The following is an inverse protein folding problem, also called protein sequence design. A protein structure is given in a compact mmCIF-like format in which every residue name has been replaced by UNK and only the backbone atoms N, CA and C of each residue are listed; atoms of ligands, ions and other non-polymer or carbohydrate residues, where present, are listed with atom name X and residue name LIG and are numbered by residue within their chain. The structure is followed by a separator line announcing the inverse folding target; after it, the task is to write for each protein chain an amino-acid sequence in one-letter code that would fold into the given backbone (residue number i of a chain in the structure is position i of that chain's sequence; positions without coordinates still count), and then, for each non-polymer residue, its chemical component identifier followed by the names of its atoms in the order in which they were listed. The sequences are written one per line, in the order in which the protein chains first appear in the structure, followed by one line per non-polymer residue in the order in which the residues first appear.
data_IF_458788348740
#
_entry.id   IF_458788348740
#
_cell.length_a   1.000
_cell.length_b   1.000
_cell.length_c   1.000
_cell.angle_alpha   90.00
_cell.angle_beta   90.00
_cell.angle_gamma   90.00
#
_symmetry.space_group_name_H-M   'P 1'
#
loop_
_entity.id
_entity.type
_entity.pdbx_description
1 polymer ?
#
# COMPACT_ATOMS: atom_id res chain seq x y z
N UNK A 1 6.83 -6.55 -5.69
CA UNK A 1 8.14 -6.31 -6.76
C UNK A 1 7.61 -6.06 -7.77
N UNK A 2 6.93 -7.49 -8.58
CA UNK A 2 6.45 -6.94 -10.39
C UNK A 2 5.83 -5.99 -10.35
N UNK A 3 4.60 -5.59 -9.59
CA UNK A 3 3.91 -4.36 -10.32
C UNK A 3 4.17 -3.11 -9.54
N UNK A 4 5.14 -2.74 -8.77
CA UNK A 4 6.38 -1.79 -8.74
C UNK A 4 7.01 -1.81 -9.62
N UNK A 5 7.70 -2.25 -10.39
CA UNK A 5 8.28 -2.15 -11.51
C UNK A 5 8.25 -1.82 -13.10
N UNK A 6 6.23 -2.35 -13.23
CA UNK A 6 5.41 -2.53 -14.06
C UNK A 6 4.94 -0.54 -14.03
N UNK A 7 4.68 -0.45 -12.77
CA UNK A 7 3.52 0.79 -12.52
C UNK A 7 4.72 1.70 -11.68
N UNK A 8 5.88 1.74 -11.51
CA UNK A 8 6.08 2.72 -10.69
C UNK A 8 7.12 3.71 -11.34
N UNK A 9 7.40 3.67 -12.13
CA UNK A 9 7.61 5.04 -13.23
C UNK A 9 6.38 5.88 -13.59
N UNK A 10 5.68 5.74 -13.66
CA UNK A 10 4.15 6.31 -13.77
C UNK A 10 3.58 6.63 -12.36
N UNK A 11 3.09 5.65 -11.82
CA UNK A 11 2.01 6.18 -10.58
C UNK A 11 2.85 6.29 -8.96
N UNK A 12 4.52 5.75 -9.37
CA UNK A 12 4.74 5.57 -7.95
C UNK A 12 4.38 4.12 -7.14
N UNK A 13 3.47 3.33 -8.09
CA UNK A 13 2.80 2.37 -7.78
C UNK A 13 2.83 1.84 -5.97
N UNK A 14 1.58 2.70 -5.63
CA UNK A 14 1.24 2.93 -4.26
C UNK A 14 0.49 1.38 -4.02
N UNK A 15 -0.04 0.73 -4.84
CA UNK A 15 -0.87 -0.37 -4.99
C UNK A 15 -1.16 -0.87 -3.26
N UNK A 16 -1.86 -0.04 -2.95
CA UNK A 16 -2.56 -0.31 -1.27
C UNK A 16 -2.81 1.29 -0.99
N UNK A 17 -4.51 1.54 -0.64
CA UNK A 17 -4.94 2.36 -0.10
C UNK A 17 -4.63 3.08 1.12
N UNK A 18 -3.77 2.02 2.09
CA UNK A 18 -3.27 2.50 3.05
C UNK A 18 -1.78 3.06 3.27
N UNK A 19 -1.04 2.72 2.12
CA UNK A 19 -0.13 3.52 1.36
C UNK A 19 -0.48 4.83 0.90
N UNK A 20 -1.26 4.91 0.18
CA UNK A 20 -1.51 6.14 -0.45
C UNK A 20 -1.87 7.21 0.71
N UNK A 21 -2.98 6.63 1.69
CA UNK A 21 -2.84 7.59 2.82
C UNK A 21 -2.39 8.07 3.39
N UNK A 22 -1.37 7.04 3.84
CA UNK A 22 -0.05 7.33 4.43
C UNK A 22 1.18 7.98 4.08
N UNK A 23 0.95 8.55 2.73
CA UNK A 23 1.75 9.26 1.68
C UNK A 23 1.00 10.08 1.60
N UNK A 24 0.02 10.71 1.98
CA UNK A 24 -0.99 11.92 1.73
C UNK A 24 -1.20 12.66 3.16
N UNK A 25 -0.72 11.84 4.11
CA UNK A 25 -0.36 12.53 5.33
C UNK A 25 1.02 13.25 5.64
N UNK A 26 2.11 12.25 5.68
CA UNK A 26 3.75 12.26 5.60
C UNK A 26 4.53 13.06 4.35
N UNK A 27 3.81 12.77 3.57
CA UNK A 27 4.92 12.84 2.04
C UNK A 27 4.14 13.90 1.13
N UNK A 28 2.76 14.32 1.45
CA UNK A 28 2.14 15.70 0.80
C UNK A 28 1.71 15.29 -0.72
N UNK A 29 1.22 13.75 -0.47
CA UNK A 29 0.24 13.19 -1.72
C UNK A 29 -0.62 13.91 -1.88
N UNK A 30 -0.91 14.49 -3.14
CA UNK A 30 -2.36 15.08 -3.11
C UNK A 30 -3.60 14.15 -2.71
N UNK A 31 -4.49 14.57 -1.63
CA UNK A 31 -5.65 13.83 -0.75
C UNK A 31 -6.87 13.37 -2.56
N UNK A 32 -6.38 14.60 -3.01
CA UNK A 32 -7.53 14.16 -4.51
C UNK A 32 -7.22 13.35 -5.14
N UNK A 33 -5.64 12.82 -5.60
CA UNK A 33 -5.45 11.88 -6.16
C UNK A 33 -5.37 10.52 -5.10
N UNK A 34 -5.29 10.87 -3.98
CA UNK A 34 -5.47 9.03 -3.00
C UNK A 34 -6.49 8.78 -2.78
N UNK A 35 -7.44 9.69 -3.54
CA UNK A 35 -8.97 8.87 -3.43
C UNK A 35 -9.07 8.45 -4.86
N UNK A 36 -8.56 9.19 -5.70
CA UNK A 36 -8.55 8.13 -7.47
C UNK A 36 -7.51 7.03 -7.17
N UNK A 37 -6.38 7.07 -6.41
CA UNK A 37 -5.89 5.44 -6.20
C UNK A 37 -6.62 4.67 -5.60
N UNK A 38 -7.20 4.83 -4.60
CA UNK A 38 -8.00 3.73 -3.67
C UNK A 38 -9.06 3.70 -4.43
N UNK A 39 -9.74 4.31 -5.13
CA UNK A 39 -11.09 3.88 -6.14
C UNK A 39 -10.19 2.71 -7.09
N UNK A 40 -9.18 3.17 -7.65
CA UNK A 40 -8.77 2.64 -8.84
C UNK A 40 -8.02 0.89 -8.55
N UNK A 41 -6.89 1.01 -7.00
CA UNK A 41 -6.45 -0.24 -5.97
C UNK A 41 -8.10 -1.19 -5.82
N UNK A 42 -9.00 -0.58 -5.40
CA UNK A 42 -10.09 -1.67 -5.08
C UNK A 42 -10.83 -2.39 -6.09
N UNK A 43 -10.89 -1.53 -7.18
CA UNK A 43 -11.56 -2.18 -8.80
C UNK A 43 -9.73 -3.33 -8.85
N UNK A 44 -8.63 -2.62 -8.84
CA UNK A 44 -7.73 -4.19 -9.52
C UNK A 44 -7.82 -4.99 -8.69
N UNK A 45 -8.36 -4.67 -7.33
CA UNK A 45 -8.00 -6.08 -6.31
C UNK A 45 -9.27 -7.04 -6.73
N UNK A 46 -10.71 -6.16 -7.08
CA UNK A 46 -12.12 -6.53 -7.41
C UNK A 46 -11.77 -7.66 -9.07
N UNK A 47 -10.62 -7.17 -9.82
CA UNK A 47 -10.50 -7.59 -11.17
C UNK A 47 -9.23 -9.21 -10.89
N UNK A 48 -8.56 -8.45 -9.83
CA UNK A 48 -7.91 -10.08 -9.55
C UNK A 48 -8.19 -11.12 -8.61
N UNK A 49 -9.09 -10.75 -7.82
CA UNK A 49 -10.05 -11.69 -7.17
C UNK A 49 -11.10 -12.67 -8.12
N UNK A 50 -11.54 -11.85 -9.61
CA UNK A 50 -12.31 -13.05 -10.34
C UNK A 50 -11.33 -13.25 -11.15
N UNK A 51 -9.85 -13.15 -11.49
CA UNK A 51 -8.96 -13.76 -12.32
C UNK A 51 -8.79 -15.11 -11.44
N UNK A 52 -8.43 -14.55 -10.40
CA UNK A 52 -7.87 -16.02 -9.51
C UNK A 52 -9.00 -16.85 -9.17
N UNK A 53 -10.11 -16.70 -9.24
CA UNK A 53 -11.58 -17.36 -8.60
C UNK A 53 -11.45 -18.45 -10.32
N UNK A 54 -11.47 -17.53 -11.46
CA UNK A 54 -11.44 -17.91 -12.30
C UNK A 54 -10.70 -19.42 -13.21
N UNK A 55 -9.31 -18.80 -12.28
CA UNK A 55 -7.93 -19.65 -13.03
C UNK A 55 -8.06 -20.72 -11.86
N UNK A 56 -9.07 -21.21 -10.37
CA UNK A 56 -8.84 -22.00 -9.74
C UNK A 56 -10.20 -22.60 -9.74
N UNK A 57 -11.02 -22.41 -10.55
CA UNK A 57 -12.86 -22.49 -10.10
C UNK A 57 -12.78 -23.95 -10.08
N UNK A 58 -11.68 -24.86 -11.07
CA UNK A 58 -12.50 -25.99 -11.07
C UNK A 58 -12.01 -27.14 -9.32
N UNK A 59 -10.58 -26.68 -9.83
CA UNK A 59 -10.15 -26.41 -8.26
C UNK A 59 -10.26 -26.66 -6.85
N UNK A 60 -11.46 -25.65 -6.97
CA UNK A 60 -11.87 -25.00 -6.03
C UNK A 60 -13.13 -25.82 -5.39
N UNK A 61 -14.29 -26.18 -6.65
CA UNK A 61 -15.41 -27.10 -7.04
C UNK A 61 -14.99 -28.59 -6.39
N UNK A 62 -13.57 -29.43 -6.93
CA UNK A 62 -13.67 -30.40 -6.53
C UNK A 62 -12.73 -30.78 -5.44
N UNK A 63 -12.66 -29.57 -4.48
CA UNK A 63 -12.13 -29.67 -2.87
C UNK A 63 -13.27 -29.32 -1.82
N UNK A 64 -14.10 -28.51 -2.60
CA UNK A 64 -14.92 -27.92 -1.33
C UNK A 64 -16.21 -27.73 -2.44
N UNK A 65 -16.79 -28.21 -3.16
CA UNK A 65 -18.57 -28.41 -3.50
C UNK A 65 -19.02 -27.24 -2.73
N UNK A 66 -19.23 -27.16 -1.32
CA UNK A 66 -19.81 -26.16 -0.19
C UNK A 66 -19.51 -25.20 -0.59
N UNK A 67 -18.38 -24.36 -1.04
CA UNK A 67 -17.57 -23.49 -0.89
C UNK A 67 -17.79 -22.69 0.70
N UNK A 68 -16.65 -23.64 1.60
CA UNK A 68 -16.72 -23.02 2.90
C UNK A 68 -15.42 -22.27 2.97
N UNK A 69 -15.63 -21.12 3.84
CA UNK A 69 -14.59 -20.32 4.10
C UNK A 69 -13.37 -21.30 5.09
N UNK A 70 -13.26 -22.41 5.88
CA UNK A 70 -11.91 -23.07 6.39
C UNK A 70 -11.70 -23.79 5.35
N UNK A 71 -11.94 -24.29 4.31
CA UNK A 71 -11.31 -25.04 3.24
C UNK A 71 -10.88 -24.19 2.33
N UNK A 72 -11.10 -23.36 1.34
CA UNK A 72 -10.76 -23.04 -0.01
C UNK A 72 -11.10 -21.09 0.72
N UNK A 73 -12.01 -20.59 1.07
CA UNK A 73 -11.75 -19.25 1.46
C UNK A 73 -10.56 -18.90 1.71
N UNK A 74 -9.83 -19.33 2.10
CA UNK A 74 -8.07 -18.73 2.13
C UNK A 74 -7.68 -18.55 1.12
N UNK A 75 -7.81 -18.79 0.20
CA UNK A 75 -7.31 -19.29 -0.90
C UNK A 75 -7.41 -17.72 -1.79
N UNK A 76 -8.66 -17.59 -1.68
CA UNK A 76 -9.41 -16.27 -2.36
C UNK A 76 -8.97 -14.54 -1.32
N UNK A 77 -8.92 -14.91 -0.01
CA UNK A 77 -8.85 -13.47 0.48
C UNK A 77 -8.53 -13.61 2.09
N UNK A 78 -8.35 -13.11 2.87
CA UNK A 78 -7.45 -12.64 4.20
C UNK A 78 -8.75 -13.16 4.62
N UNK A 79 -8.59 -14.05 5.80
CA UNK A 79 -10.09 -14.60 6.51
C UNK A 79 -10.12 -13.91 8.19
N UNK A 80 -8.72 -13.59 8.49
CA UNK A 80 -8.40 -12.85 9.84
C UNK A 80 -8.07 -13.79 10.76
N UNK A 81 -8.34 -13.21 12.13
CA UNK A 81 -7.39 -14.24 13.65
C UNK A 81 -8.45 -15.41 13.39
N UNK A 82 -7.75 -16.22 13.57
CA UNK A 82 -7.88 -17.57 14.47
C UNK A 82 -8.19 -17.80 15.69
N UNK A 83 -7.84 -16.68 16.45
CA UNK A 83 -7.96 -16.78 17.90
C UNK A 83 -8.71 -15.05 18.06
N UNK A 84 -8.19 -14.29 18.91
CA UNK A 84 -8.83 -12.76 19.48
C UNK A 84 -8.91 -11.64 18.21
N UNK A 85 -9.78 -11.02 18.09
CA UNK A 85 -10.00 -10.11 17.40
C UNK A 85 -8.70 -9.10 17.79
N UNK A 86 -8.74 -8.92 18.81
CA UNK A 86 -7.39 -8.22 19.68
C UNK A 86 -6.27 -8.42 18.99
N UNK A 87 -5.93 -9.91 18.84
CA UNK A 87 -4.65 -10.51 18.35
C UNK A 87 -4.37 -10.02 16.90
N UNK A 88 -5.74 -9.98 15.87
CA UNK A 88 -5.87 -9.81 14.67
C UNK A 88 -5.19 -8.39 14.17
N UNK A 89 -5.86 -7.57 15.38
CA UNK A 89 -6.19 -6.20 14.69
C UNK A 89 -4.06 -5.82 15.25
N UNK A 90 -3.84 -6.45 16.33
CA UNK A 90 -2.64 -6.05 17.02
C UNK A 90 -1.40 -6.64 15.59
N UNK A 91 -1.68 -7.63 15.28
CA UNK A 91 -1.03 -8.36 14.45
C UNK A 91 -0.70 -7.84 12.97
N UNK A 92 -2.05 -6.84 12.54
CA UNK A 92 -1.87 -6.31 10.93
C UNK A 92 -1.44 -5.27 11.13
N UNK A 93 -1.85 -4.14 12.54
CA UNK A 93 -1.25 -2.84 12.55
C UNK A 93 0.24 -2.85 13.12
N UNK A 94 0.88 -3.86 13.94
CA UNK A 94 2.66 -4.12 13.85
C UNK A 94 2.80 -4.06 12.14
N UNK A 95 2.58 -5.41 11.31
CA UNK A 95 2.46 -5.29 10.07
C UNK A 95 3.21 -4.06 9.39
N UNK A 96 1.96 -3.37 9.39
CA UNK A 96 1.87 -1.99 8.47
C UNK A 96 2.83 -0.85 9.30
N UNK A 97 3.02 -0.88 10.53
CA UNK A 97 3.37 -0.01 11.57
C UNK A 97 5.44 -0.53 10.64
N UNK A 98 5.86 -1.66 10.82
CA UNK A 98 7.09 -2.40 10.13
C UNK A 98 7.09 -1.73 8.68
N UNK A 99 6.09 -2.08 8.11
CA UNK A 99 5.94 -2.15 6.56
C UNK A 99 6.51 -0.59 6.16
N UNK A 100 5.87 0.21 6.47
CA UNK A 100 5.59 1.92 6.07
C UNK A 100 6.74 2.10 6.72
N UNK A 101 7.25 1.96 7.97
CA UNK A 101 8.78 2.26 8.36
C UNK A 101 9.91 2.22 7.40
N UNK A 102 10.06 1.23 6.79
CA UNK A 102 10.92 0.44 5.59
C UNK A 102 10.47 1.37 4.22
N UNK A 103 9.01 1.34 4.06
CA UNK A 103 8.65 2.09 2.66
C UNK A 103 9.39 3.75 2.64
N UNK A 104 9.27 4.07 4.03
CA UNK A 104 9.61 5.71 4.15
C UNK A 104 11.00 5.88 4.43
N UNK A 105 11.96 4.32 4.61
CA UNK A 105 13.58 4.75 4.94
C UNK A 105 13.82 4.73 3.39
N UNK A 106 13.44 3.62 2.29
CA UNK A 106 13.91 3.61 1.29
C UNK A 106 13.69 4.49 0.46
N UNK A 107 12.28 5.75 0.45
CA UNK A 107 12.51 6.34 0.35
C UNK A 107 13.12 8.21 0.22
N UNK A 108 13.57 7.88 1.30
CA UNK A 108 14.63 9.18 1.72
C UNK A 108 15.96 8.95 1.03
N UNK A 109 16.09 10.57 0.62
CA UNK A 109 17.12 10.43 -0.55
C UNK A 109 18.46 10.64 0.99
N UNK A 110 18.04 11.12 2.36
CA UNK A 110 19.01 11.37 3.42
C UNK A 110 19.05 10.22 4.30
N UNK A 111 18.48 9.05 3.75
CA UNK A 111 18.81 7.96 4.87
C UNK A 111 19.16 7.00 3.82
N UNK A 112 20.10 7.19 3.00
CA UNK A 112 21.46 5.94 2.64
C UNK A 112 20.32 5.06 1.42
N UNK A 113 19.38 5.51 0.54
CA UNK A 113 18.06 5.03 -0.11
C UNK A 113 19.63 3.61 -0.93
N UNK A 114 19.14 2.46 -1.30
CA UNK A 114 19.36 1.63 -1.95
C UNK A 114 19.67 1.93 -4.02
N UNK A 115 20.77 1.43 -4.27
CA UNK A 115 21.05 1.59 -5.61
C UNK A 115 19.75 1.67 -6.64
N UNK A 116 19.82 2.63 -7.89
CA UNK A 116 18.70 2.62 -8.95
C UNK A 116 18.04 1.43 -8.94
N UNK A 117 16.48 1.28 -9.42
CA UNK A 117 15.76 -0.09 -9.59
C UNK A 117 15.92 -1.08 -8.00
N UNK A 118 16.20 -0.59 -7.25
CA UNK A 118 16.87 -1.89 -6.06
C UNK A 118 15.58 -1.74 -5.01
N UNK A 119 14.55 -0.48 -5.03
CA UNK A 119 13.70 -0.12 -4.11
C UNK A 119 12.66 -1.19 -3.62
N UNK A 120 12.02 -1.70 -5.48
CA UNK A 120 10.84 -2.68 -5.40
C UNK A 120 11.58 -3.80 -4.93
N UNK A 121 12.66 -4.37 -5.32
CA UNK A 121 12.99 -5.52 -4.93
C UNK A 121 12.97 -5.62 -3.61
N UNK A 122 13.99 -4.59 -2.92
CA UNK A 122 13.51 -4.61 -0.76
C UNK A 122 12.41 -4.49 -0.71
N UNK A 123 11.25 -3.68 -1.18
CA UNK A 123 10.08 -3.62 -0.37
C UNK A 123 9.53 -4.79 -0.91
N UNK A 124 9.79 -5.61 -2.08
CA UNK A 124 9.53 -6.99 -2.01
C UNK A 124 9.72 -8.07 -1.03
N UNK A 125 11.16 -7.92 -0.29
CA UNK A 125 11.79 -8.46 -0.08
C UNK A 125 10.85 -8.18 1.28
N UNK A 126 10.97 -7.09 2.35
CA UNK A 126 10.21 -6.47 3.27
C UNK A 126 9.32 -7.21 3.19
N UNK A 127 7.83 -7.23 2.29
CA UNK A 127 6.70 -7.88 1.76
C UNK A 127 6.78 -9.48 2.71
N UNK A 128 7.75 -10.40 2.09
CA UNK A 128 8.21 -11.66 2.20
C UNK A 128 8.67 -12.00 3.65
N UNK A 129 9.50 -11.36 3.95
CA UNK A 129 10.00 -11.56 5.34
C UNK A 129 8.85 -11.24 6.70
N UNK A 130 8.07 -9.96 6.26
CA UNK A 130 7.00 -9.78 7.43
C UNK A 130 5.73 -10.68 7.42
N UNK A 131 5.43 -11.07 5.87
CA UNK A 131 4.22 -12.33 5.55
C UNK A 131 4.93 -13.58 6.51
N UNK A 132 6.41 -13.82 5.96
CA UNK A 132 6.56 -15.15 6.96
C UNK A 132 6.51 -15.36 8.67
N UNK A 133 7.09 -13.90 8.83
CA UNK A 133 7.22 -13.69 10.60
C UNK A 133 5.55 -13.24 11.16
N UNK A 134 4.88 -12.51 10.49
CA UNK A 134 3.74 -12.05 10.91
C UNK A 134 2.12 -12.24 9.79
N UNK A 135 2.62 -13.39 9.10
CA UNK A 135 1.61 -14.07 8.26
C UNK A 135 0.41 -14.73 9.00
N UNK A 136 1.04 -16.20 9.79
CA UNK A 136 0.13 -16.40 10.78
C UNK A 136 -1.07 -16.47 11.17
N UNK A 137 -0.85 -15.65 12.16
CA UNK A 137 -2.13 -15.04 12.69
C UNK A 137 -4.10 -14.69 11.36
N UNK A 138 -3.47 -13.82 11.03
CA UNK A 138 -4.67 -13.19 10.12
C UNK A 138 -4.84 -13.29 8.26
N UNK A 139 -3.47 -14.34 7.78
CA UNK A 139 -3.64 -14.42 6.64
C UNK A 139 -3.47 -13.25 5.50
N UNK A 140 -2.75 -12.25 6.03
CA UNK A 140 -2.55 -10.65 5.65
C UNK A 140 -3.41 -9.54 4.96
N UNK A 141 -4.57 -9.67 6.02
CA UNK A 141 -4.95 -8.25 5.96
C UNK A 141 -4.62 -6.63 5.45
N UNK A 142 -3.07 -6.43 4.85
CA UNK A 142 -2.91 -5.97 4.96
C UNK A 142 -2.97 -4.22 4.30
N UNK A 143 -3.89 -4.25 3.33
CA UNK A 143 -4.39 -3.54 2.23
C UNK A 143 -5.82 -3.74 2.01
N UNK A 144 -6.82 -3.24 2.20
CA UNK A 144 -8.25 -2.97 1.77
C UNK A 144 -8.33 -3.06 0.51
N UNK A 145 -7.45 -3.31 -0.31
CA UNK A 145 -7.83 -3.41 -1.61
C UNK A 145 -7.43 -4.91 -2.36
N UNK A 146 -6.51 -5.47 -1.26
CA UNK A 146 -5.98 -7.21 -1.08
C UNK A 146 -7.01 -7.41 -0.59
N UNK A 147 -8.19 -6.84 0.64
CA UNK A 147 -9.37 -8.05 1.56
C UNK A 147 -10.38 -7.76 0.23
N UNK A 148 -10.79 -6.40 0.34
CA UNK A 148 -12.49 -6.03 -0.09
C UNK A 148 -12.65 -6.70 -1.91
N UNK A 149 -11.63 -6.31 -2.36
CA UNK A 149 -11.93 -6.77 -3.71
C UNK A 149 -12.32 -8.32 -3.82
N UNK A 150 -11.36 -9.12 -3.83
CA UNK A 150 -11.62 -10.58 -3.70
C UNK A 150 -12.92 -10.84 -3.01
N UNK A 151 -12.65 -10.36 -1.75
CA UNK A 151 -14.15 -11.07 -0.46
C UNK A 151 -15.13 -10.56 -1.52
N UNK A 152 -14.94 -9.84 -1.91
CA UNK A 152 -16.40 -9.47 -2.73
C UNK A 152 -16.91 -10.39 -4.17
N UNK A 153 -15.96 -10.79 -4.97
CA UNK A 153 -15.71 -12.07 -5.79
C UNK A 153 -16.37 -12.99 -5.12
N UNK A 154 -15.70 -13.33 -3.69
CA UNK A 154 -16.12 -14.80 -3.24
C UNK A 154 -17.63 -14.32 -2.72
N UNK A 155 -18.32 -13.68 -2.23
CA UNK A 155 -19.49 -13.33 -2.09
C UNK A 155 -20.53 -13.56 -3.26
N UNK A 156 -20.01 -13.01 -3.70
CA UNK A 156 -20.85 -13.19 -5.57
C UNK A 156 -20.86 -14.57 -6.33
N UNK A 157 -19.69 -15.03 -5.62
CA UNK A 157 -19.27 -16.68 -6.05
C UNK A 157 -20.02 -17.51 -5.39
N UNK A 158 -20.13 -17.59 -3.97
CA UNK A 158 -21.27 -18.38 -3.18
C UNK A 158 -20.78 -18.47 -1.80
N UNK A 159 -19.71 -17.71 -1.57
CA UNK A 159 -19.11 -17.99 -0.10
C UNK A 159 -19.86 -16.96 0.78
N UNK A 160 -21.19 -17.10 1.07
CA UNK A 160 -22.34 -16.21 1.74
C UNK A 160 -21.44 -15.73 3.49
N UNK A 161 -20.40 -16.61 4.04
CA UNK A 161 -19.56 -16.31 5.22
C UNK A 161 -19.23 -15.25 4.84
N UNK A 162 -18.44 -14.94 3.72
CA UNK A 162 -17.48 -13.98 3.46
C UNK A 162 -17.25 -12.65 3.94
N UNK A 163 -18.46 -12.52 4.80
CA UNK A 163 -18.65 -10.91 5.30
C UNK A 163 -19.01 -11.29 7.13
N UNK A 164 -19.00 -12.42 7.43
CA UNK A 164 -19.26 -12.28 8.57
C UNK A 164 -18.44 -11.88 10.21
N UNK A 165 -17.11 -12.16 9.77
CA UNK A 165 -16.68 -12.10 10.83
C UNK A 165 -15.87 -10.15 11.35
N UNK A 166 -16.08 -9.38 10.26
CA UNK A 166 -15.80 -7.93 10.47
C UNK A 166 -14.41 -7.45 10.30
N UNK A 167 -13.75 -8.62 9.85
CA UNK A 167 -12.25 -8.50 9.85
C UNK A 167 -11.94 -7.48 9.01
N UNK A 168 -12.37 -7.80 7.52
CA UNK A 168 -12.58 -6.69 6.54
C UNK A 168 -12.65 -5.22 6.44
N UNK A 169 -13.54 -5.05 8.35
CA UNK A 169 -13.28 -3.43 8.55
C UNK A 169 -12.60 -3.18 9.57
N UNK A 170 -12.07 -3.81 10.46
CA UNK A 170 -11.15 -3.70 11.61
C UNK A 170 -9.84 -4.26 11.54
N UNK A 171 -9.92 -4.82 10.75
CA UNK A 171 -8.10 -5.59 10.28
C UNK A 171 -8.01 -4.63 9.16
N UNK A 172 -8.34 -4.92 7.79
CA UNK A 172 -8.12 -4.57 7.08
C UNK A 172 -8.14 -3.12 6.24
N UNK A 173 -9.03 -2.33 6.67
CA UNK A 173 -8.76 -1.05 6.77
C UNK A 173 -8.37 -0.31 8.26
N UNK A 174 -9.28 -0.65 9.29
CA UNK A 174 -8.72 -0.09 10.76
C UNK A 174 -7.22 -0.41 11.19
N UNK A 175 -6.58 -1.89 11.20
CA UNK A 175 -5.33 -2.18 12.14
C UNK A 175 -4.43 -1.15 11.07
N UNK A 176 -5.00 -1.73 9.88
CA UNK A 176 -3.79 -1.67 8.61
C UNK A 176 -3.22 0.21 8.14
N UNK A 177 -4.32 0.74 8.42
CA UNK A 177 -4.22 2.69 7.72
C UNK A 177 -3.55 2.84 9.38
N UNK A 178 -4.06 2.52 10.81
CA UNK A 178 -3.82 3.08 12.04
C UNK A 178 -2.08 2.59 11.92
N UNK A 179 -2.02 1.23 11.85
CA UNK A 179 -0.34 1.20 12.05
C UNK A 179 0.46 1.72 10.96
N UNK A 180 0.09 1.75 9.57
CA UNK A 180 0.48 2.23 8.89
C UNK A 180 1.42 3.84 9.25
N UNK A 181 -0.11 4.57 9.97
CA UNK A 181 0.43 5.82 10.26
C UNK A 181 1.31 5.93 11.13
N UNK A 182 1.01 4.95 12.30
CA UNK A 182 2.57 4.87 13.32
C UNK A 182 3.48 4.67 13.08
N UNK A 183 3.97 3.74 11.98
CA UNK A 183 5.39 3.51 11.11
C UNK A 183 5.24 5.12 10.72
N UNK A 184 4.96 5.22 9.98
CA UNK A 184 5.35 6.65 9.40
C UNK A 184 5.48 7.63 10.59
N UNK A 185 4.89 7.65 11.78
CA UNK A 185 5.31 8.69 13.06
C UNK A 185 6.46 8.37 13.48
N UNK A 186 6.52 7.19 13.50
CA UNK A 186 8.25 6.65 14.39
C UNK A 186 8.88 7.23 13.54
N UNK A 187 8.95 6.96 12.43
CA UNK A 187 10.33 6.83 11.18
C UNK A 187 10.57 8.33 11.06
N UNK A 188 9.16 9.41 11.26
CA UNK A 188 9.74 10.96 10.77
C UNK A 188 10.31 11.63 12.18
N UNK A 189 9.46 10.89 13.20
CA UNK A 189 9.87 11.54 14.59
C UNK A 189 11.47 11.14 15.16
N UNK A 190 11.76 9.97 14.81
CA UNK A 190 12.90 8.80 15.17
C UNK A 190 13.83 9.17 14.20
N UNK A 191 13.76 9.07 12.75
CA UNK A 191 15.14 9.17 11.48
C UNK A 191 15.19 10.61 10.76
N UNK A 192 13.52 10.57 10.16
CA UNK A 192 13.50 11.38 8.94
C UNK A 192 13.91 13.39 9.79
N UNK A 193 14.00 13.86 8.67
CA UNK A 193 14.88 15.42 9.28
C UNK A 193 14.28 15.66 7.66
N UNK A 194 13.28 15.74 6.90
CA UNK A 194 12.62 16.23 6.05
C UNK A 194 11.45 16.94 6.22
N UNK A 195 11.79 18.53 5.36
CA UNK A 195 10.63 19.28 6.14
C UNK A 195 9.27 18.86 5.08
N UNK A 196 9.06 17.95 4.38
CA UNK A 196 7.92 17.84 4.15
C UNK A 196 6.89 17.04 4.98
N UNK A 197 7.45 16.63 5.81
CA UNK A 197 6.34 15.80 7.23
C UNK A 197 5.79 16.93 8.08
N UNK A 198 4.68 16.29 8.49
CA UNK A 198 4.21 17.50 9.46
C UNK A 198 4.48 17.51 10.65
N UNK A 199 5.49 16.59 11.06
CA UNK A 199 6.10 16.93 12.39
C UNK A 199 7.39 17.47 12.27
N UNK A 200 8.19 17.17 11.06
CA UNK A 200 9.27 18.16 10.71
C UNK A 200 9.31 19.37 10.08
N UNK A 201 7.95 19.97 10.18
CA UNK A 201 7.82 20.86 9.19
C UNK A 201 8.44 21.74 9.30
N UNK A 202 9.06 22.90 8.34
CA UNK A 202 9.85 23.76 8.93
C UNK A 202 9.29 24.60 7.73
N UNK A 203 8.59 26.02 8.91
CA UNK A 203 7.90 27.36 8.11
C UNK A 203 8.81 27.69 6.92
N UNK A 204 8.47 28.61 5.84
CA UNK A 204 9.54 28.66 4.92
C UNK A 204 9.88 29.99 5.57
N UNK A 205 11.06 30.30 4.82
CA UNK A 205 12.22 31.68 5.01
C UNK A 205 12.09 32.75 4.09
N UNK A 206 12.16 33.55 4.69
CA UNK A 206 11.87 34.22 3.01
C UNK A 206 13.13 33.92 1.77
N UNK A 207 14.19 33.11 2.65
CA UNK A 207 15.19 32.84 1.65
C UNK A 207 14.47 31.61 0.41
N UNK A 208 13.94 31.04 1.42
CA UNK A 208 13.05 29.11 0.42
C UNK A 208 12.05 29.89 -0.47
N UNK A 209 11.12 31.09 -0.20
CA UNK A 209 10.70 31.53 -2.05
C UNK A 209 10.97 32.12 -2.69
N UNK A 210 12.10 32.72 -2.55
CA UNK A 210 13.34 33.40 -3.92
C UNK A 210 13.78 32.09 -4.35
N UNK A 211 14.27 31.36 -3.69
CA UNK A 211 15.19 30.04 -4.36
C UNK A 211 13.63 29.08 -5.40
N UNK A 212 12.45 28.90 -4.36
CA UNK A 212 11.23 28.21 -5.35
C UNK A 212 10.97 28.76 -6.63
N UNK A 213 10.94 29.60 -6.24
CA UNK A 213 10.62 31.19 -7.47
C UNK A 213 11.77 30.91 -8.85
N UNK A 214 12.95 30.58 -7.98
CA UNK A 214 14.27 30.41 -9.53
C UNK A 214 14.19 29.51 -10.13
N UNK A 215 14.29 28.44 -8.87
CA UNK A 215 13.92 26.96 -9.54
C UNK A 215 12.76 26.53 -10.63
N UNK A 216 11.28 27.21 -10.04
CA UNK A 216 10.58 26.70 -11.12
C UNK A 216 10.91 27.74 -12.83
N UNK A 217 11.24 28.96 -12.49
CA UNK A 217 11.83 29.66 -13.65
C UNK A 217 13.09 28.29 -14.41
N UNK A 218 13.83 27.88 -13.69
CA UNK A 218 14.88 27.28 -14.61
C UNK A 218 14.14 25.93 -15.37
N UNK A 219 13.27 24.99 -14.09
CA UNK A 219 12.59 23.94 -15.02
C UNK A 219 11.77 24.32 -16.22
N UNK A 220 10.93 25.64 -15.70
CA UNK A 220 10.40 26.22 -17.32
C UNK A 220 11.25 26.45 -18.58
N UNK A 221 12.55 26.59 -18.40
CA UNK A 221 13.26 26.67 -19.15
C UNK A 221 13.72 25.62 -19.61
N UNK A 222 14.00 24.54 -18.86
CA UNK A 222 14.70 23.70 -19.60
C UNK A 222 13.15 22.64 -20.17
N UNK A 223 12.60 22.50 -19.95
CA UNK A 223 11.19 22.49 -20.75
C UNK A 223 11.13 23.17 -21.81
N UNK A 224 11.40 24.56 -22.17
CA UNK A 224 11.03 25.19 -23.27
C UNK A 224 12.41 24.62 -24.11
N UNK A 225 13.44 24.53 -24.23
CA UNK A 225 14.74 23.63 -24.59
C UNK A 225 14.72 22.16 -25.08
N UNK A 226 13.87 21.62 -24.37
CA UNK A 226 13.89 20.58 -24.43
C UNK A 226 12.63 20.29 -26.17
N UNK A 227 11.28 21.09 -25.57
CA UNK A 227 10.67 21.80 -26.79
C UNK A 227 11.39 22.32 -28.09
N UNK A 228 12.44 22.98 -27.95
CA UNK A 228 13.20 23.63 -29.19
C UNK A 228 14.08 22.15 -29.81
N UNK A 229 14.61 21.10 -29.24
CA UNK A 229 15.36 19.66 -29.73
C UNK A 229 14.09 18.91 -30.18
N UNK A 230 12.62 19.10 -29.86
CA UNK A 230 12.16 18.15 -30.70
C UNK A 230 11.79 18.20 -31.86
N UNK A 231 11.89 19.70 -32.68
CA UNK A 231 11.35 20.09 -33.57
C UNK A 231 12.48 20.46 -34.76
N UNK A 232 13.61 19.91 -34.45
CA UNK A 232 14.82 20.13 -35.17
C UNK A 232 15.19 18.82 -35.19
#
# INVERSE_FOLDING_TARGET
MIGIYLGGGVSGSHLSPTISISLSVYRGFPWRMALVYIAMQLLAGLCAGAVAYALYSDAIHTVDPGLTLDLTGKALFPQGPIYSTATGFFNDFVYMAIFVCVIFALGDDQNSPPGQGMTAFIVGLTGMVTMIGLGYNTGLGISPARDLGPRLIALWVGYEDAFSNGYWAYGSWGASISGALCGGLLYDLCIFVGGESPINYRWPQPGDIKWKAIDKKNRTKERAKDKIHEVA
#
